data_IF_779276139200
#
_entry.id   IF_779276139200
#
_cell.length_a   1.000
_cell.length_b   1.000
_cell.length_c   1.000
_cell.angle_alpha   90.00
_cell.angle_beta   90.00
_cell.angle_gamma   90.00
#
_symmetry.space_group_name_H-M   'P 1'
#
loop_
_entity.id
_entity.type
_entity.pdbx_description
1 polymer ?
#
# COMPACT_ATOMS: atom_id res chain seq x y z
N UNK A 1 4.10 -8.53 -4.70
CA UNK A 1 3.26 -8.17 -3.82
C UNK A 1 3.45 -8.59 -2.42
N UNK A 2 3.78 -7.42 -1.57
CA UNK A 2 4.50 -7.49 -0.23
C UNK A 2 3.18 -9.25 0.14
N UNK A 3 3.95 -9.85 1.32
CA UNK A 3 3.38 -11.15 1.74
C UNK A 3 2.18 -9.85 2.79
N UNK A 4 0.97 -10.83 3.28
CA UNK A 4 -0.39 -10.22 4.17
C UNK A 4 0.17 -10.10 5.65
N UNK A 5 -0.07 -9.40 6.22
CA UNK A 5 0.32 -9.49 7.78
C UNK A 5 -0.62 -9.44 8.53
N UNK A 6 -0.71 -9.88 9.66
CA UNK A 6 -1.54 -10.30 10.63
C UNK A 6 -1.95 -9.09 11.32
N UNK A 7 -2.83 -8.10 11.18
CA UNK A 7 -3.14 -7.59 11.79
C UNK A 7 -4.58 -6.98 12.07
N UNK A 8 -5.14 -6.20 12.78
CA UNK A 8 -6.32 -5.53 12.53
C UNK A 8 -5.98 -4.06 12.45
N UNK A 9 -6.70 -3.82 11.37
CA UNK A 9 -6.50 -2.21 10.60
C UNK A 9 -6.73 -0.99 11.70
N UNK A 10 -8.18 -1.33 12.53
CA UNK A 10 -8.83 -0.58 12.94
C UNK A 10 -7.49 0.04 14.44
N UNK A 11 -7.66 -1.08 15.08
CA UNK A 11 -6.29 -0.82 16.23
C UNK A 11 -4.83 -0.48 15.99
N UNK A 12 -5.06 -0.65 14.89
CA UNK A 12 -3.33 -0.32 14.03
C UNK A 12 -3.19 1.38 13.54
N UNK A 13 -4.59 1.43 12.88
CA UNK A 13 -4.87 3.13 12.82
C UNK A 13 -5.27 3.80 14.23
N UNK A 14 -5.76 3.29 14.89
CA UNK A 14 -5.60 4.49 16.36
C UNK A 14 -4.12 3.91 17.18
N UNK A 15 -3.50 3.29 16.81
CA UNK A 15 -2.43 3.28 17.81
C UNK A 15 -1.36 4.44 16.51
N UNK A 16 -1.68 4.81 15.66
CA UNK A 16 -0.76 5.57 14.60
C UNK A 16 -0.59 6.83 15.25
N UNK A 17 0.96 7.46 14.78
CA UNK A 17 0.76 8.60 15.73
C UNK A 17 0.33 9.70 14.75
N UNK A 18 0.04 10.53 15.97
CA UNK A 18 -1.12 12.07 15.48
C UNK A 18 -2.18 11.81 16.06
N UNK A 19 -3.14 12.76 16.30
CA UNK A 19 -4.63 13.27 16.34
C UNK A 19 -5.31 13.30 15.32
N UNK A 20 -6.40 12.05 15.37
CA UNK A 20 -7.14 11.57 14.21
C UNK A 20 -8.30 11.83 14.75
N UNK A 21 -9.34 12.01 14.02
CA UNK A 21 -10.94 12.06 14.28
C UNK A 21 -11.83 10.93 13.71
N UNK A 22 -11.19 10.06 12.82
CA UNK A 22 -11.65 9.03 12.69
C UNK A 22 -11.50 7.38 13.47
N UNK A 23 -12.82 6.93 14.04
CA UNK A 23 -12.49 5.77 14.74
C UNK A 23 -12.29 4.41 14.26
N UNK A 24 -12.02 4.22 13.05
CA UNK A 24 -12.21 3.52 11.78
C UNK A 24 -13.70 2.42 12.21
N UNK A 25 -14.70 2.66 12.79
CA UNK A 25 -15.60 2.01 13.69
C UNK A 25 -16.40 1.33 12.13
N UNK A 26 -16.51 -0.26 12.03
CA UNK A 26 -17.48 -0.30 11.31
C UNK A 26 -18.85 -0.38 11.42
N UNK A 27 -19.96 0.38 11.06
CA UNK A 27 -20.99 0.76 10.73
C UNK A 27 -21.82 0.95 9.37
N UNK A 28 -22.95 0.78 9.29
CA UNK A 28 -23.88 0.93 8.27
C UNK A 28 -23.64 2.44 7.98
N UNK A 29 -23.01 2.16 6.56
CA UNK A 29 -22.75 3.42 5.57
C UNK A 29 -21.42 3.88 5.69
N UNK A 30 -20.91 3.07 6.60
CA UNK A 30 -18.80 3.34 6.57
C UNK A 30 -18.44 2.13 5.73
N UNK A 31 -17.36 2.40 5.17
CA UNK A 31 -15.97 1.55 4.54
C UNK A 31 -15.17 1.84 4.42
N UNK A 32 -14.63 0.92 3.86
CA UNK A 32 -12.97 1.08 3.55
C UNK A 32 -12.65 0.59 2.54
N UNK A 33 -11.55 1.09 1.78
CA UNK A 33 -11.04 0.49 0.33
C UNK A 33 -9.60 0.47 0.49
N UNK A 34 -9.09 -0.43 -0.01
CA UNK A 34 -7.99 -0.44 -0.26
C UNK A 34 -7.57 -0.18 -2.42
N UNK A 35 -6.67 1.01 -1.77
CA UNK A 35 -6.69 1.72 -3.38
C UNK A 35 -5.29 0.98 -4.48
N UNK A 36 -5.73 0.94 -5.71
CA UNK A 36 -5.09 0.53 -6.16
C UNK A 36 -4.54 1.43 -7.81
N UNK A 37 -5.35 2.75 -7.54
CA UNK A 37 -5.28 3.12 -8.88
C UNK A 37 -6.43 4.40 -8.55
N UNK A 38 -5.91 5.29 -9.39
CA UNK A 38 -6.83 6.78 -9.82
C UNK A 38 -7.31 6.82 -11.42
N UNK A 39 -8.96 6.75 -11.62
CA UNK A 39 -9.45 6.61 -13.22
C UNK A 39 -9.94 8.43 -13.39
N UNK A 40 -8.98 8.96 -13.58
CA UNK A 40 -9.14 10.83 -14.22
C UNK A 40 -10.43 10.98 -14.86
N UNK A 41 -11.06 9.84 -15.18
CA UNK A 41 -12.12 10.15 -16.79
C UNK A 41 -13.31 10.64 -15.62
N UNK A 42 -13.05 10.07 -14.26
CA UNK A 42 -14.12 10.43 -13.38
C UNK A 42 -13.40 10.91 -12.43
N UNK A 43 -14.45 11.89 -11.52
CA UNK A 43 -14.11 12.80 -10.51
C UNK A 43 -15.06 13.10 -9.11
N UNK A 44 -15.67 11.84 -8.84
CA UNK A 44 -16.37 11.20 -7.82
C UNK A 44 -15.58 10.22 -7.33
N UNK A 45 -16.34 9.33 -6.34
CA UNK A 45 -15.95 8.58 -5.31
C UNK A 45 -15.29 7.05 -6.34
N UNK A 46 -15.72 7.26 -7.10
CA UNK A 46 -15.55 5.97 -8.68
C UNK A 46 -14.39 6.27 -9.23
N UNK A 47 -14.10 7.58 -9.00
CA UNK A 47 -12.31 7.92 -9.63
C UNK A 47 -11.01 7.12 -8.90
N UNK A 48 -11.13 6.64 -7.51
CA UNK A 48 -10.75 6.40 -6.70
C UNK A 48 -10.56 4.65 -7.23
N UNK A 49 -9.55 3.71 -7.53
CA UNK A 49 -9.64 2.40 -7.88
C UNK A 49 -9.23 1.67 -6.84
N UNK A 50 -9.98 0.13 -6.91
CA UNK A 50 -10.01 -0.86 -6.04
C UNK A 50 -10.94 -1.32 -5.39
N UNK A 51 -10.39 -2.32 -4.36
CA UNK A 51 -11.38 -3.47 -3.72
C UNK A 51 -11.70 -2.86 -2.06
N UNK A 52 -13.16 -3.18 -2.08
CA UNK A 52 -13.85 -2.87 -0.53
C UNK A 52 -13.16 -3.84 0.88
N UNK A 53 -12.91 -3.14 1.73
CA UNK A 53 -12.42 -4.03 3.10
C UNK A 53 -13.42 -4.42 3.85
N UNK A 54 -13.53 -5.61 4.30
CA UNK A 54 -14.72 -5.34 5.29
C UNK A 54 -14.36 -5.90 6.88
N UNK A 55 -13.12 -6.87 6.92
CA UNK A 55 -12.48 -7.29 8.33
C UNK A 55 -11.76 -6.13 9.00
N UNK A 56 -11.98 -4.83 8.47
CA UNK A 56 -11.04 -3.75 9.10
C UNK A 56 -10.95 -3.92 11.17
N UNK A 57 -11.72 -4.57 12.04
CA UNK A 57 -11.94 -4.30 12.84
C UNK A 57 -11.25 -5.48 13.54
N UNK A 58 -11.54 -6.63 12.65
CA UNK A 58 -10.60 -7.92 13.33
C UNK A 58 -9.12 -8.44 13.10
N UNK A 59 -8.19 -8.94 13.57
CA UNK A 59 -7.34 -9.47 13.19
C UNK A 59 -7.27 -10.18 12.47
N UNK A 60 -6.97 -10.34 11.32
CA UNK A 60 -6.38 -10.95 10.34
C UNK A 60 -5.13 -11.09 9.46
N UNK A 61 -5.12 -11.22 8.10
CA UNK A 61 -3.94 -11.13 7.43
C UNK A 61 -4.85 -10.20 6.20
N UNK A 62 -4.16 -9.01 6.16
CA UNK A 62 -4.15 -7.64 5.56
C UNK A 62 -3.15 -7.40 4.42
N UNK A 63 -3.35 -6.90 2.89
CA UNK A 63 -2.17 -6.78 2.40
C UNK A 63 -1.43 -5.13 2.78
N UNK A 64 -0.28 -5.03 2.87
CA UNK A 64 -0.15 -3.78 2.71
C UNK A 64 -0.54 -2.92 1.67
N UNK A 65 -0.44 -1.55 1.99
CA UNK A 65 -1.08 -0.85 0.98
C UNK A 65 -1.43 0.44 1.38
N UNK A 66 -2.52 1.21 0.31
CA UNK A 66 -2.93 2.32 0.74
C UNK A 66 -4.35 2.06 0.49
N UNK A 67 -4.78 2.84 2.33
CA UNK A 67 -6.39 2.55 1.90
C UNK A 67 -7.07 3.87 2.55
N UNK A 68 -8.05 4.03 2.08
CA UNK A 68 -9.29 4.90 2.60
C UNK A 68 -9.90 4.23 3.44
N UNK A 69 -10.40 4.84 4.37
CA UNK A 69 -11.73 4.88 5.47
C UNK A 69 -12.86 6.06 5.05
N UNK A 70 -13.92 5.60 4.94
CA UNK A 70 -15.48 6.79 5.06
C UNK A 70 -16.20 6.44 6.01
N UNK A 71 -15.74 7.57 6.55
CA UNK A 71 -17.07 7.76 7.99
C UNK A 71 -18.01 8.57 7.57
N UNK A 72 -19.03 7.78 8.20
CA UNK A 72 -20.91 8.95 7.73
C UNK A 72 -20.74 9.57 9.33
N UNK A 73 -20.46 11.43 9.51
CA UNK A 73 -20.78 11.34 10.53
C UNK A 73 -22.03 12.12 10.67
N UNK A 74 -23.00 12.67 11.32
CA UNK A 74 -24.37 12.85 11.78
C UNK A 74 -25.32 12.27 11.75
N UNK A 75 -26.58 12.49 12.08
CA UNK A 75 -27.74 11.98 12.03
C UNK A 75 -29.09 12.02 11.05
N UNK A 76 -28.94 13.28 10.96
CA UNK A 76 -30.33 13.77 10.27
C UNK A 76 -29.80 14.07 8.65
N UNK A 77 -30.67 13.80 7.98
CA UNK A 77 -30.71 13.52 6.28
C UNK A 77 -30.44 15.35 6.01
N UNK A 78 -29.72 15.51 4.93
CA UNK A 78 -29.53 17.41 5.03
C UNK A 78 -27.95 17.52 5.76
N UNK A 79 -27.68 16.83 7.14
CA UNK A 79 -26.28 17.43 7.71
C UNK A 79 -25.42 16.03 7.71
N UNK A 80 -25.52 15.46 6.81
CA UNK A 80 -24.26 14.13 6.84
C UNK A 80 -22.81 14.88 6.23
N UNK A 81 -22.12 14.94 7.13
CA UNK A 81 -20.44 15.08 6.72
C UNK A 81 -20.07 13.34 6.96
N UNK A 82 -19.36 13.62 5.52
CA UNK A 82 -18.22 12.14 5.41
C UNK A 82 -16.75 12.85 6.12
N UNK A 83 -16.29 12.06 6.27
CA UNK A 83 -14.90 12.05 7.17
C UNK A 83 -14.15 10.91 6.74
N UNK A 84 -13.31 11.30 5.87
CA UNK A 84 -12.36 10.36 4.35
C UNK A 84 -11.03 10.32 5.62
N UNK A 85 -10.52 9.05 5.89
CA UNK A 85 -9.28 8.64 6.45
C UNK A 85 -7.97 7.91 5.46
N UNK A 86 -7.58 8.56 4.68
CA UNK A 86 -6.22 8.35 3.90
C UNK A 86 -5.22 7.65 4.77
N UNK A 87 -4.41 6.21 4.72
CA UNK A 87 -3.68 6.12 5.46
C UNK A 87 -3.15 4.76 4.98
N UNK A 88 -1.76 4.59 4.69
CA UNK A 88 -1.26 3.32 4.64
C UNK A 88 -1.00 2.56 5.85
N UNK A 89 -1.18 0.86 4.92
CA UNK A 89 -0.77 -0.19 6.11
C UNK A 89 0.62 -0.60 5.76
N UNK A 90 1.77 -0.73 6.46
CA UNK A 90 3.08 -1.01 6.22
C UNK A 90 3.49 -2.47 6.55
N UNK A 91 4.32 -2.93 5.52
CA UNK A 91 4.60 -4.39 5.88
C UNK A 91 5.06 -5.07 7.04
N UNK A 92 5.43 -3.69 8.26
CA UNK A 92 5.96 -4.19 9.78
C UNK A 92 4.02 -4.35 10.54
N UNK A 93 3.18 -3.87 9.89
CA UNK A 93 1.67 -3.76 10.58
C UNK A 93 1.46 -2.69 11.58
N UNK A 94 2.19 -1.49 10.81
CA UNK A 94 2.24 -0.04 11.64
C UNK A 94 0.91 0.92 10.36
N UNK A 95 0.38 1.54 10.84
CA UNK A 95 -0.26 2.66 10.04
C UNK A 95 0.21 3.89 9.54
N UNK A 96 0.68 4.33 8.80
CA UNK A 96 0.83 5.99 8.60
C UNK A 96 -0.02 6.63 8.01
N UNK A 97 -1.11 7.45 8.93
CA UNK A 97 -1.97 8.28 8.31
C UNK A 97 -1.80 9.01 8.01
N UNK A 98 -2.13 9.18 6.51
CA UNK A 98 -1.42 10.72 5.35
C UNK A 98 -2.58 12.02 5.60
N UNK A 99 -3.74 11.99 5.54
CA UNK A 99 -4.71 12.82 5.88
C UNK A 99 -6.37 12.15 5.91
N UNK A 100 -6.96 13.52 6.68
CA UNK A 100 -8.01 13.23 7.01
C UNK A 100 -8.71 14.44 6.45
N UNK A 101 -9.97 14.00 5.57
CA UNK A 101 -10.60 15.05 4.79
C UNK A 101 -12.46 14.87 5.41
N UNK A 102 -12.73 16.02 6.00
CA UNK A 102 -14.16 16.49 6.32
C UNK A 102 -14.87 16.87 5.37
N UNK A 103 -15.58 16.98 4.73
CA UNK A 103 -16.40 17.47 3.83
C UNK A 103 -18.02 17.03 3.29
N UNK A 104 -19.03 17.46 2.66
CA UNK A 104 -20.02 17.59 2.52
C UNK A 104 -20.18 17.44 0.96
N UNK A 105 -19.00 17.89 0.19
CA UNK A 105 -18.89 18.06 -1.53
C UNK A 105 -18.56 16.94 -1.86
N UNK A 106 -19.65 16.88 -3.46
CA UNK A 106 -18.98 15.98 -4.13
C UNK A 106 -18.17 15.47 -4.91
N UNK A 107 -17.11 16.32 -5.19
CA UNK A 107 -15.80 16.56 -5.31
C UNK A 107 -14.75 15.96 -4.58
N UNK A 108 -15.07 15.23 -3.72
CA UNK A 108 -13.89 14.82 -2.13
C UNK A 108 -13.25 14.27 -3.10
N UNK A 109 -13.52 13.20 -3.66
CA UNK A 109 -12.32 12.21 -4.41
C UNK A 109 -11.23 13.17 -5.12
N UNK A 110 -10.94 13.73 -5.54
CA UNK A 110 -10.30 15.16 -6.44
C UNK A 110 -9.72 15.73 -5.27
N UNK A 111 -10.03 15.56 -4.50
CA UNK A 111 -9.03 16.31 -3.23
C UNK A 111 -8.10 15.91 -2.34
N UNK A 112 -8.14 14.65 -2.32
CA UNK A 112 -7.50 13.50 -2.04
C UNK A 112 -6.34 12.49 -3.38
N UNK A 113 -6.39 13.39 -4.67
CA UNK A 113 -5.55 12.55 -5.38
C UNK A 113 -3.94 12.96 -5.20
N UNK A 114 -3.62 14.35 -5.15
CA UNK A 114 -2.40 14.98 -4.80
C UNK A 114 -1.41 13.63 -3.93
N UNK A 115 -2.72 13.35 -2.59
CA UNK A 115 -1.89 12.51 -1.83
C UNK A 115 -1.91 11.16 -2.10
N UNK A 116 -2.70 10.43 -2.61
CA UNK A 116 -2.64 9.41 -3.52
C UNK A 116 -1.37 9.15 -4.47
N UNK A 117 -1.70 9.87 -5.35
CA UNK A 117 -0.54 9.87 -6.78
C UNK A 117 0.43 10.19 -5.87
N UNK A 118 1.06 10.94 -5.15
CA UNK A 118 2.31 11.26 -4.00
C UNK A 118 2.50 9.82 -3.52
N UNK A 119 1.86 9.11 -3.23
CA UNK A 119 2.04 7.63 -2.29
C UNK A 119 2.86 6.47 -3.55
N UNK A 120 1.92 6.50 -4.46
CA UNK A 120 1.98 5.52 -5.79
C UNK A 120 3.44 5.99 -6.28
N UNK A 121 3.83 6.83 -6.73
CA UNK A 121 5.36 7.83 -7.00
C UNK A 121 6.21 7.08 -6.40
N UNK A 122 6.16 7.33 -5.13
CA UNK A 122 7.16 6.97 -3.94
C UNK A 122 7.29 5.54 -4.31
N UNK A 123 6.28 4.87 -4.28
CA UNK A 123 6.00 3.34 -4.29
C UNK A 123 6.34 3.00 -6.01
N UNK A 124 6.14 3.50 -6.72
CA UNK A 124 7.07 3.07 -8.20
C UNK A 124 8.56 3.63 -7.99
N UNK A 125 9.10 4.37 -7.74
CA UNK A 125 10.36 4.45 -7.38
C UNK A 125 11.09 3.93 -6.61
N UNK A 126 10.68 3.13 -5.35
CA UNK A 126 11.00 2.30 -4.70
C UNK A 126 10.90 1.19 -5.40
N UNK A 127 10.26 0.52 -6.11
CA UNK A 127 9.99 -0.10 -6.66
C UNK A 127 11.32 -0.26 -7.70
N UNK A 128 11.49 0.56 -9.08
CA UNK A 128 12.74 0.85 -9.52
C UNK A 128 13.50 0.28 -9.07
N UNK A 129 14.12 1.85 -7.47
CA UNK A 129 15.73 1.14 -7.24
C UNK A 129 15.83 -0.44 -6.88
N UNK A 130 15.08 -1.03 -6.30
CA UNK A 130 15.00 -2.37 -6.14
C UNK A 130 15.40 -3.23 -7.20
N UNK A 131 14.87 -2.71 -8.30
CA UNK A 131 14.92 -3.87 -9.82
C UNK A 131 16.14 -3.12 -10.29
N UNK A 132 17.06 -1.88 -10.33
CA UNK A 132 17.95 -2.06 -10.71
C UNK A 132 19.31 -2.63 -10.01
N UNK A 133 18.71 -2.49 -8.10
CA UNK A 133 19.51 -3.52 -7.56
C UNK A 133 20.06 -5.05 -7.37
N UNK A 134 18.80 -5.65 -7.98
CA UNK A 134 18.68 -7.00 -8.07
C UNK A 134 19.54 -7.22 -9.74
N UNK A 135 19.46 -6.68 -10.47
CA UNK A 135 19.72 -6.63 -11.80
C UNK A 135 21.23 -6.56 -11.64
N UNK A 136 21.80 -5.52 -10.40
CA UNK A 136 23.46 -5.63 -10.71
C UNK A 136 23.63 -6.68 -10.24
N UNK A 137 23.08 -7.17 -8.63
CA UNK A 137 23.25 -8.59 -8.17
C UNK A 137 22.83 -9.55 -9.08
N UNK A 138 22.22 -9.61 -10.45
CA UNK A 138 22.54 -10.78 -11.27
C UNK A 138 23.76 -10.88 -12.00
N UNK A 139 23.66 -10.02 -12.42
CA UNK A 139 25.32 -9.32 -13.20
C UNK A 139 26.11 -10.11 -12.70
N UNK A 140 26.85 -9.55 -11.39
CA UNK A 140 27.41 -10.17 -10.26
C UNK A 140 27.49 -11.31 -10.39
N UNK A 141 26.41 -12.31 -10.14
CA UNK A 141 26.33 -13.74 -9.66
C UNK A 141 26.99 -14.56 -11.24
N UNK A 142 26.14 -13.87 -12.27
CA UNK A 142 26.62 -14.28 -13.25
C UNK A 142 28.27 -14.42 -13.56
N UNK A 143 28.82 -13.19 -13.12
CA UNK A 143 30.34 -13.28 -13.98
C UNK A 143 30.83 -14.03 -12.54
N UNK A 144 30.27 -14.40 -11.43
CA UNK A 144 31.10 -15.50 -10.80
C UNK A 144 30.58 -16.55 -11.09
N UNK A 145 30.06 -16.87 -11.38
CA UNK A 145 29.66 -18.01 -11.99
C UNK A 145 30.28 -18.76 -13.50
N UNK A 146 30.27 -18.09 -13.97
CA UNK A 146 31.48 -17.74 -15.47
C UNK A 146 33.27 -18.27 -14.60
N UNK A 147 33.46 -17.46 -13.78
CA UNK A 147 34.81 -17.46 -13.30
C UNK A 147 34.72 -19.11 -12.84
N UNK A 148 33.67 -19.46 -12.42
CA UNK A 148 33.61 -21.03 -11.38
C UNK A 148 34.20 -21.93 -12.37
N UNK A 149 33.00 -21.86 -13.60
CA UNK A 149 33.14 -22.45 -15.06
C UNK A 149 34.73 -22.96 -15.87
N UNK A 150 35.03 -21.49 -15.59
CA UNK A 150 36.43 -21.38 -16.38
C UNK A 150 37.60 -22.65 -14.91
N UNK A 151 37.36 -21.90 -13.46
CA UNK A 151 38.01 -22.83 -12.81
C UNK A 151 37.82 -24.75 -12.58
N UNK A 152 36.51 -24.46 -12.84
CA UNK A 152 36.06 -26.29 -13.06
C UNK A 152 36.89 -26.60 -14.00
N UNK A 153 36.66 -26.02 -15.54
CA UNK A 153 37.34 -26.85 -16.28
C UNK A 153 38.42 -26.83 -16.51
N UNK A 154 39.33 -25.95 -15.86
CA UNK A 154 41.30 -25.97 -15.92
C UNK A 154 41.46 -27.32 -14.81
N UNK A 155 40.18 -27.57 -13.96
CA UNK A 155 40.78 -29.00 -12.84
C UNK A 155 40.81 -30.43 -13.73
N UNK A 156 39.43 -29.46 -14.32
CA UNK A 156 38.85 -31.07 -14.90
C UNK A 156 39.70 -31.53 -16.04
N UNK A 157 40.53 -30.36 -16.78
CA UNK A 157 41.73 -30.94 -17.63
C UNK A 157 43.02 -31.68 -17.21
N UNK A 158 43.08 -30.99 -15.49
CA UNK A 158 44.24 -31.58 -14.99
C UNK A 158 44.06 -33.03 -14.25
N UNK A 159 42.52 -33.45 -14.24
CA UNK A 159 42.12 -34.72 -13.65
C UNK A 159 42.49 -35.59 -15.15
N UNK A 160 42.22 -35.34 -16.13
CA UNK A 160 42.10 -36.35 -17.71
C UNK A 160 43.47 -36.13 -17.83
N UNK A 161 44.80 -35.85 -17.55
CA UNK A 161 46.01 -35.67 -17.70
C UNK A 161 46.79 -36.57 -17.01
N UNK A 162 46.26 -37.03 -15.64
CA UNK A 162 46.55 -37.85 -14.74
C UNK A 162 46.53 -39.48 -15.08
#
# INVERSE_FOLDING_TARGET
MSEAVLVSIRSAFLNAPGLWESTLKPRQGNWCKIIDGIDKTRTDGYSIEGSFVSQIDLVTYQQPGLYLFCEKKGRKQGNQVQLYALFALEPNAEVKVFRELKTTTKDWAVQLWPDIEAYMQIQETSAEIRRQELLRIIQSLEFELSQRRAELGVLEMQIDEE
#
